data_IF_381634053053
#
_entry.id   IF_381634053053
#
_cell.length_a   1.000
_cell.length_b   1.000
_cell.length_c   1.000
_cell.angle_alpha   90.00
_cell.angle_beta   90.00
_cell.angle_gamma   90.00
#
_symmetry.space_group_name_H-M   'P 1'
#
loop_
_entity.id
_entity.type
_entity.pdbx_description
1 polymer ?
#
# COMPACT_ATOMS: atom_id res chain seq x y z
N UNK A 1 8.09 15.22 -18.38
CA UNK A 1 7.24 16.32 -17.54
C UNK A 1 7.83 16.37 -16.52
N UNK A 2 7.62 16.88 -15.39
CA UNK A 2 8.17 16.56 -13.81
C UNK A 2 7.16 17.22 -13.34
N UNK A 3 5.91 16.69 -12.35
CA UNK A 3 5.38 17.31 -11.47
C UNK A 3 5.15 16.74 -10.41
N UNK A 4 4.09 17.66 -9.27
CA UNK A 4 4.42 17.52 -8.01
C UNK A 4 3.03 16.40 -7.72
N UNK A 5 3.24 15.14 -6.66
CA UNK A 5 2.55 14.64 -5.94
C UNK A 5 2.43 15.00 -4.27
N UNK A 6 1.06 14.51 -4.10
CA UNK A 6 0.72 14.94 -3.42
C UNK A 6 0.46 13.17 -2.17
N UNK A 7 0.51 12.85 -1.01
CA UNK A 7 0.08 12.24 -0.34
C UNK A 7 -0.09 11.89 1.19
N UNK A 8 -0.88 11.37 1.53
CA UNK A 8 -0.89 11.78 2.98
C UNK A 8 -2.36 11.19 3.12
N UNK A 9 -2.50 11.05 4.82
CA UNK A 9 -3.30 10.38 5.79
C UNK A 9 -4.58 11.25 5.86
N UNK A 10 -5.86 11.17 6.12
CA UNK A 10 -7.02 11.93 6.54
C UNK A 10 -7.94 11.71 6.91
N UNK A 11 -9.09 12.02 7.66
CA UNK A 11 -9.87 11.47 8.97
C UNK A 11 -10.84 12.13 7.81
N UNK A 12 -12.01 11.32 7.43
CA UNK A 12 -13.40 12.01 6.50
C UNK A 12 -14.55 11.57 7.57
N UNK A 13 -15.59 12.13 7.84
CA UNK A 13 -16.64 11.95 8.28
C UNK A 13 -17.53 12.01 7.06
N UNK A 14 -18.13 11.08 6.91
CA UNK A 14 -19.54 10.52 5.55
C UNK A 14 -20.71 10.47 6.59
N UNK A 15 -21.69 10.76 5.61
CA UNK A 15 -23.06 11.14 5.85
C UNK A 15 -24.08 11.12 6.68
N UNK A 16 -23.12 9.52 7.47
CA UNK A 16 -24.16 8.35 8.69
C UNK A 16 -22.94 9.34 9.56
N UNK A 17 -22.32 10.17 9.28
CA UNK A 17 -21.39 10.01 10.86
C UNK A 17 -20.09 9.47 11.06
N UNK A 18 -20.31 8.48 10.21
CA UNK A 18 -18.90 7.69 10.64
C UNK A 18 -17.78 8.44 10.22
N UNK A 19 -16.90 8.64 10.78
CA UNK A 19 -15.20 8.42 10.81
C UNK A 19 -14.43 7.92 10.39
N UNK A 20 -14.25 7.83 9.29
CA UNK A 20 -13.50 7.21 8.12
C UNK A 20 -11.94 7.46 7.91
N UNK A 21 -10.36 6.61 7.68
CA UNK A 21 -9.39 7.03 8.15
C UNK A 21 -9.32 6.32 6.34
N UNK A 22 -8.77 7.74 5.85
CA UNK A 22 -8.50 7.54 3.98
C UNK A 22 -6.79 7.89 3.82
N UNK A 23 -6.57 7.55 2.49
CA UNK A 23 -5.25 8.25 1.80
C UNK A 23 -6.06 8.79 1.12
N UNK A 24 -4.71 10.31 1.06
CA UNK A 24 -5.65 11.26 -0.19
C UNK A 24 -4.34 11.40 -0.55
N UNK A 25 -4.49 11.26 -2.66
CA UNK A 25 -3.34 11.46 -3.36
C UNK A 25 -3.49 12.58 -4.17
N UNK A 26 -2.91 13.66 -4.02
CA UNK A 26 -2.66 14.95 -4.83
C UNK A 26 -2.17 15.11 -6.30
N UNK A 27 -3.21 14.77 -7.36
CA UNK A 27 -1.97 14.99 -8.17
C UNK A 27 -2.10 16.34 -9.13
N UNK A 28 -1.12 16.17 -9.72
CA UNK A 28 -0.63 17.89 -10.76
C UNK A 28 -1.96 18.64 -10.89
N UNK A 29 -2.27 19.71 -10.87
CA UNK A 29 -3.25 19.98 -11.23
C UNK A 29 -3.26 20.37 -12.86
N UNK A 30 -1.97 20.17 -14.21
CA UNK A 30 -2.16 20.67 -14.92
C UNK A 30 -2.21 19.14 -15.76
N UNK A 31 -1.58 18.00 -15.69
CA UNK A 31 -1.58 17.04 -16.39
C UNK A 31 -2.30 15.98 -15.94
N UNK A 32 -2.37 16.16 -14.64
CA UNK A 32 -2.59 14.48 -13.76
C UNK A 32 -2.01 13.40 -14.10
N UNK A 33 -0.90 13.59 -14.05
CA UNK A 33 0.34 12.26 -14.61
C UNK A 33 -0.13 11.65 -12.81
N UNK A 34 -0.35 10.27 -13.51
CA UNK A 34 -0.57 9.47 -12.40
C UNK A 34 -1.73 9.19 -11.68
N UNK A 35 -2.43 9.73 -12.75
CA UNK A 35 -4.64 9.38 -12.64
C UNK A 35 -4.59 7.96 -12.69
N UNK A 36 -5.72 7.40 -11.52
CA UNK A 36 -6.15 5.99 -11.89
C UNK A 36 -6.39 5.79 -12.79
N UNK A 37 -7.60 4.64 -13.59
CA UNK A 37 -7.77 4.08 -14.37
C UNK A 37 -9.49 4.48 -14.29
N UNK A 38 -10.12 5.35 -14.55
CA UNK A 38 -11.61 6.11 -14.51
C UNK A 38 -12.31 4.08 -15.11
N UNK A 39 -13.62 3.93 -13.73
CA UNK A 39 -14.23 3.17 -14.11
C UNK A 39 -15.79 3.94 -14.30
N UNK A 40 -16.10 4.93 -13.31
CA UNK A 40 -17.11 5.95 -13.44
C UNK A 40 -16.87 7.42 -13.80
N UNK A 41 -17.63 7.91 -14.26
CA UNK A 41 -17.58 9.39 -14.47
C UNK A 41 -16.22 10.08 -15.35
N UNK A 42 -15.87 11.19 -15.58
CA UNK A 42 -14.92 11.71 -16.20
C UNK A 42 -13.91 12.05 -15.09
N UNK A 43 -12.19 11.70 -15.94
CA UNK A 43 -11.17 12.15 -14.74
C UNK A 43 -11.43 13.87 -14.59
N UNK A 44 -11.87 14.52 -15.85
CA UNK A 44 -11.84 15.89 -15.76
C UNK A 44 -13.20 16.38 -14.64
N UNK A 45 -14.06 15.45 -14.07
CA UNK A 45 -14.78 16.00 -13.08
C UNK A 45 -14.33 16.23 -11.96
N UNK A 46 -12.41 15.82 -11.68
CA UNK A 46 -11.71 16.05 -10.20
C UNK A 46 -11.86 17.83 -10.02
N UNK A 47 -11.81 18.63 -11.11
CA UNK A 47 -11.64 20.09 -11.49
C UNK A 47 -12.79 20.67 -10.89
N UNK A 48 -14.18 19.96 -10.61
CA UNK A 48 -15.28 20.17 -10.06
C UNK A 48 -15.15 20.69 -8.72
N UNK A 49 -15.81 22.07 -8.07
CA UNK A 49 -15.85 22.34 -6.62
C UNK A 49 -16.13 21.28 -5.88
N UNK A 50 -14.65 20.93 -4.78
CA UNK A 50 -14.93 19.95 -3.90
C UNK A 50 -14.69 18.73 -4.85
N UNK A 51 -13.67 18.30 -5.82
CA UNK A 51 -14.22 17.15 -6.53
C UNK A 51 -12.97 15.84 -5.73
N UNK A 52 -13.20 14.55 -5.57
CA UNK A 52 -12.69 13.77 -5.05
C UNK A 52 -13.02 12.43 -6.18
N UNK A 53 -11.92 11.97 -6.54
CA UNK A 53 -12.60 10.35 -7.09
C UNK A 53 -11.93 9.00 -6.15
N UNK A 54 -13.06 8.19 -6.06
CA UNK A 54 -12.64 7.04 -5.12
C UNK A 54 -12.10 6.01 -5.70
N UNK A 55 -11.17 5.34 -5.11
CA UNK A 55 -10.49 4.00 -5.57
C UNK A 55 -11.68 2.54 -5.37
N UNK A 56 -12.01 1.99 -6.26
CA UNK A 56 -12.60 0.82 -6.32
C UNK A 56 -11.72 -0.30 -6.16
N UNK A 57 -11.23 -0.53 -4.57
CA UNK A 57 -10.89 -1.86 -3.90
C UNK A 57 -11.46 -2.55 -3.33
N UNK A 58 -10.60 -3.31 -2.26
CA UNK A 58 -11.32 -4.55 -0.79
C UNK A 58 -11.96 -3.58 0.08
N UNK A 59 -11.55 -2.10 0.23
CA UNK A 59 -11.27 -0.80 1.16
C UNK A 59 -12.91 0.13 1.01
N UNK A 60 -13.13 0.17 -0.60
CA UNK A 60 -14.14 1.32 -0.45
C UNK A 60 -15.73 0.21 0.06
N UNK A 61 -15.99 -0.38 0.43
CA UNK A 61 -17.17 -0.68 1.57
C UNK A 61 -16.91 0.18 2.51
N UNK A 62 -15.61 0.47 3.35
CA UNK A 62 -15.58 1.65 4.45
C UNK A 62 -15.92 2.57 4.13
N UNK A 63 -16.47 3.16 2.96
CA UNK A 63 -16.50 4.22 2.33
C UNK A 63 -17.85 4.53 2.16
N UNK A 64 -19.05 3.10 2.87
CA UNK A 64 -20.12 3.35 2.69
C UNK A 64 -21.06 2.94 1.25
N UNK A 65 -19.90 2.75 0.35
CA UNK A 65 -20.04 2.22 -0.77
C UNK A 65 -20.76 3.77 -1.62
N UNK A 66 -19.65 4.80 -1.54
CA UNK A 66 -20.21 5.85 -2.56
C UNK A 66 -20.48 5.84 -3.98
N UNK A 67 -21.55 6.50 -4.10
CA UNK A 67 -22.03 7.20 -5.87
C UNK A 67 -21.12 7.94 -6.23
N UNK A 68 -20.98 8.14 -7.57
CA UNK A 68 -20.74 9.91 -7.74
C UNK A 68 -22.27 10.50 -7.46
N UNK A 69 -21.84 11.84 -6.93
CA UNK A 69 -22.10 12.75 -6.60
C UNK A 69 -22.49 12.51 -4.53
N UNK A 70 -22.08 11.22 -3.92
CA UNK A 70 -22.00 11.07 -2.61
C UNK A 70 -20.89 12.34 -2.06
N UNK A 71 -21.54 12.92 -1.17
CA UNK A 71 -20.57 13.99 -0.20
C UNK A 71 -19.56 13.32 1.01
N UNK A 72 -19.21 14.17 1.69
CA UNK A 72 -18.28 13.76 2.47
C UNK A 72 -17.74 14.80 3.44
N UNK A 73 -17.02 15.01 4.49
CA UNK A 73 -16.47 16.33 5.07
C UNK A 73 -15.19 15.72 5.74
N UNK A 74 -14.16 16.43 4.83
CA UNK A 74 -12.63 16.34 5.50
C UNK A 74 -12.26 17.54 6.04
N UNK A 75 -11.44 17.67 7.11
CA UNK A 75 -10.85 18.52 8.22
C UNK A 75 -12.09 20.14 7.55
N UNK A 76 -13.05 19.98 7.85
CA UNK A 76 -14.10 20.94 8.20
C UNK A 76 -14.58 21.39 6.23
N UNK A 77 -13.73 20.50 5.63
CA UNK A 77 -13.83 20.88 4.25
C UNK A 77 -15.20 20.08 3.47
N UNK A 78 -16.01 20.66 2.98
CA UNK A 78 -17.08 19.58 1.76
C UNK A 78 -15.87 18.62 1.00
N UNK A 79 -16.49 17.70 0.54
CA UNK A 79 -15.68 16.62 -0.37
C UNK A 79 -16.95 16.10 -1.35
N UNK A 80 -17.06 15.77 -2.64
CA UNK A 80 -17.88 14.69 -3.18
C UNK A 80 -17.00 14.45 -4.29
N UNK A 81 -17.64 13.17 -4.01
CA UNK A 81 -17.31 11.93 -5.12
C UNK A 81 -17.63 12.06 -6.23
N UNK A 82 -16.75 12.72 -7.33
CA UNK A 82 -16.82 13.08 -8.72
C UNK A 82 -16.80 11.52 -9.82
N UNK A 83 -16.00 10.49 -9.29
CA UNK A 83 -15.85 9.68 -9.87
C UNK A 83 -15.11 8.50 -9.10
N UNK A 84 -15.10 7.06 -9.98
CA UNK A 84 -14.68 5.75 -9.24
C UNK A 84 -13.81 5.56 -10.45
N UNK A 85 -12.98 5.29 -9.65
CA UNK A 85 -11.60 4.17 -10.94
C UNK A 85 -11.16 3.29 -10.29
N UNK A 86 -10.07 2.53 -10.61
CA UNK A 86 -9.18 1.64 -10.38
C UNK A 86 -7.65 1.65 -10.81
N UNK A 87 -6.94 1.40 -9.82
CA UNK A 87 -5.60 1.36 -9.30
C UNK A 87 -4.67 -0.25 -9.51
N UNK A 88 -4.04 -0.15 -9.97
CA UNK A 88 -3.10 -1.33 -10.59
C UNK A 88 -2.62 -2.15 -9.18
N UNK A 89 -2.43 -1.28 -7.94
CA UNK A 89 -2.34 -1.91 -6.87
C UNK A 89 -2.99 -0.73 -5.42
N UNK A 90 -3.41 -1.88 -4.86
CA UNK A 90 -4.41 -1.06 -3.44
C UNK A 90 -2.95 -0.87 -2.70
N UNK A 91 -4.23 0.03 -1.52
CA UNK A 91 -3.40 0.58 -0.68
C UNK A 91 -2.89 -1.08 0.39
N UNK A 92 -1.82 -1.32 1.10
CA UNK A 92 -1.14 -2.31 2.05
C UNK A 92 -2.22 -1.83 3.18
N UNK A 93 -2.36 -0.76 3.51
CA UNK A 93 -3.22 -0.45 5.45
C UNK A 93 -4.48 -0.92 5.63
N UNK A 94 -5.34 -0.84 4.51
CA UNK A 94 -6.23 -1.26 4.56
C UNK A 94 -7.59 0.01 4.63
N UNK A 95 -7.20 1.16 4.14
CA UNK A 95 -7.09 2.39 4.05
C UNK A 95 -7.52 2.97 2.66
N UNK A 96 -9.44 3.19 2.19
CA UNK A 96 -9.49 3.66 0.96
C UNK A 96 -8.91 4.71 0.78
N UNK A 97 -8.22 4.75 -0.75
CA UNK A 97 -7.60 5.90 -1.48
C UNK A 97 -8.17 6.88 -2.34
N UNK A 98 -8.32 7.77 -2.09
CA UNK A 98 -9.16 9.48 -2.82
C UNK A 98 -8.08 10.00 -3.05
N UNK A 99 -8.34 10.33 -4.63
CA UNK A 99 -8.01 11.24 -5.42
C UNK A 99 -8.38 12.38 -6.06
N UNK A 100 -7.51 13.77 -5.59
CA UNK A 100 -7.91 14.84 -5.84
C UNK A 100 -6.98 16.00 -6.76
N UNK A 101 -6.99 17.27 -6.46
CA UNK A 101 -5.73 17.74 -7.23
C UNK A 101 -4.74 18.41 -6.09
N UNK A 102 -3.82 18.69 -6.32
CA UNK A 102 -2.52 19.30 -5.22
C UNK A 102 -2.80 19.97 -4.62
N UNK A 103 -3.33 21.52 -5.50
CA UNK A 103 -4.13 21.98 -4.72
C UNK A 103 -4.58 22.12 -3.47
N UNK A 104 -6.07 21.23 -4.25
CA UNK A 104 -6.58 20.73 -2.85
C UNK A 104 -6.40 20.12 -1.64
N UNK A 105 -5.56 19.35 -2.16
CA UNK A 105 -4.84 18.19 -1.42
C UNK A 105 -3.88 19.00 -0.08
N UNK A 106 -3.27 20.14 -0.11
CA UNK A 106 -2.29 20.96 0.26
C UNK A 106 -2.90 22.17 1.26
N UNK A 107 -4.45 22.01 0.63
CA UNK A 107 -5.64 22.88 1.54
C UNK A 107 -6.38 22.42 2.00
N UNK A 108 -6.75 21.27 1.86
CA UNK A 108 -8.13 20.33 2.77
C UNK A 108 -7.43 19.55 4.20
N UNK A 109 -5.76 19.49 4.01
CA UNK A 109 -5.12 18.47 4.62
C UNK A 109 -4.33 19.64 5.92
N UNK A 110 -4.11 20.04 6.63
CA UNK A 110 -3.31 20.76 6.96
C UNK A 110 -2.04 19.89 7.26
N UNK A 111 -1.05 20.40 6.60
CA UNK A 111 0.49 19.53 6.34
C UNK A 111 1.20 20.66 7.12
N UNK A 112 2.33 20.03 7.59
CA UNK A 112 3.92 20.92 7.94
C UNK A 112 4.27 21.90 6.79
N UNK A 113 5.19 22.85 7.12
CA UNK A 113 6.18 23.14 5.18
C UNK A 113 7.01 22.55 4.88
N UNK A 114 6.91 22.68 3.73
CA UNK A 114 6.91 21.55 2.85
C UNK A 114 6.40 20.18 2.17
N UNK A 115 5.26 20.26 1.44
CA UNK A 115 4.53 19.33 1.35
C UNK A 115 4.54 18.64 0.04
N UNK A 116 5.47 18.53 -0.71
CA UNK A 116 5.90 17.45 -1.63
C UNK A 116 6.50 16.28 -1.41
N UNK A 117 5.36 15.35 -1.11
CA UNK A 117 5.93 14.19 -0.63
C UNK A 117 6.91 12.99 -1.85
N UNK A 118 6.63 13.45 -3.45
CA UNK A 118 7.57 13.05 -4.48
C UNK A 118 7.25 13.99 -5.66
N UNK A 119 7.96 13.69 -6.60
CA UNK A 119 8.03 14.25 -8.01
C UNK A 119 7.82 13.53 -9.32
N UNK A 120 7.03 13.18 -9.55
CA UNK A 120 6.83 12.35 -11.51
C UNK A 120 7.32 12.43 -12.17
N UNK A 121 8.39 11.70 -12.44
CA UNK A 121 8.99 12.56 -13.98
C UNK A 121 8.76 11.39 -14.72
N UNK A 122 8.38 11.92 -16.08
CA UNK A 122 7.71 11.19 -17.40
C UNK A 122 9.47 11.20 -18.24
N UNK A 123 9.98 10.10 -18.92
CA UNK A 123 11.41 10.48 -19.15
C UNK A 123 10.93 10.59 -20.92
N UNK A 124 11.34 11.55 -21.63
CA UNK A 124 11.33 11.21 -23.14
C UNK A 124 11.57 10.11 -23.62
N UNK A 125 12.66 9.24 -23.46
CA UNK A 125 12.84 8.40 -23.89
C UNK A 125 13.42 7.41 -22.18
N UNK A 126 13.92 6.00 -22.81
CA UNK A 126 14.66 4.73 -21.65
C UNK A 126 15.75 5.20 -21.59
N UNK A 127 16.52 5.74 -22.62
CA UNK A 127 18.50 6.09 -21.98
C UNK A 127 17.64 7.19 -21.77
N UNK A 128 17.44 8.21 -21.51
CA UNK A 128 16.91 9.31 -20.58
C UNK A 128 17.10 9.36 -19.23
N UNK A 129 16.74 7.81 -18.67
CA UNK A 129 16.63 7.62 -16.93
C UNK A 129 18.17 7.70 -16.53
N UNK A 130 19.29 7.10 -16.98
CA UNK A 130 20.32 7.50 -16.56
C UNK A 130 21.08 9.10 -16.34
N UNK A 131 20.63 9.53 -17.57
CA UNK A 131 20.98 11.07 -17.24
C UNK A 131 20.44 11.95 -15.98
N UNK A 132 18.98 11.44 -16.27
CA UNK A 132 18.03 11.85 -15.39
C UNK A 132 18.46 12.22 -13.62
N UNK A 133 19.07 10.85 -13.44
CA UNK A 133 19.30 10.09 -11.98
C UNK A 133 20.51 10.60 -11.56
N UNK A 134 21.43 10.95 -12.42
CA UNK A 134 22.72 11.42 -12.28
C UNK A 134 22.51 13.33 -12.15
N UNK A 135 21.22 13.85 -13.04
CA UNK A 135 21.07 15.10 -12.86
C UNK A 135 21.11 15.38 -10.83
N UNK A 136 19.42 14.63 -10.90
CA UNK A 136 18.77 14.64 -9.78
C UNK A 136 19.46 14.34 -8.61
N UNK A 137 20.33 13.26 -8.51
CA UNK A 137 21.46 13.17 -7.59
C UNK A 137 22.30 14.00 -7.38
N UNK A 138 23.11 15.07 -8.25
CA UNK A 138 23.46 16.27 -8.09
C UNK A 138 22.90 17.29 -7.28
N UNK A 139 22.00 17.41 -7.63
CA UNK A 139 21.02 17.99 -6.57
C UNK A 139 20.45 17.86 -4.95
N UNK A 140 21.28 16.33 -4.61
CA UNK A 140 21.17 15.88 -3.45
C UNK A 140 19.83 14.83 -3.23
N UNK A 141 19.14 14.86 -4.19
CA UNK A 141 17.74 13.93 -4.09
C UNK A 141 18.00 12.68 -4.97
N UNK A 142 17.30 11.86 -4.52
CA UNK A 142 17.37 10.06 -5.26
C UNK A 142 16.35 10.64 -5.90
N UNK A 143 16.17 9.47 -7.12
CA UNK A 143 15.40 9.08 -7.89
C UNK A 143 15.45 8.18 -8.67
N UNK A 144 14.38 7.59 -8.28
CA UNK A 144 13.95 5.84 -8.76
C UNK A 144 12.98 5.33 -10.14
N UNK A 145 13.31 4.31 -10.32
CA UNK A 145 12.47 3.93 -11.03
C UNK A 145 11.17 2.94 -11.09
N UNK A 146 10.45 2.98 -11.73
CA UNK A 146 9.64 2.16 -10.87
C UNK A 146 9.64 0.93 -10.20
N UNK A 147 10.54 -0.33 -11.11
CA UNK A 147 10.81 -1.25 -10.88
C UNK A 147 11.87 -1.05 -9.31
N UNK A 148 12.69 -0.19 -9.32
CA UNK A 148 13.41 0.09 -8.03
C UNK A 148 12.87 0.95 -6.84
N UNK A 149 12.06 1.82 -7.43
CA UNK A 149 10.81 2.29 -6.13
C UNK A 149 10.49 0.52 -5.77
N UNK A 150 9.91 -0.33 -6.52
CA UNK A 150 8.97 -1.36 -6.17
C UNK A 150 10.03 -2.67 -5.14
N UNK A 151 10.95 -2.36 -5.81
CA UNK A 151 12.04 -3.34 -5.21
C UNK A 151 12.81 -2.37 -3.59
N UNK A 152 12.81 -1.43 -3.42
CA UNK A 152 12.83 -0.48 -2.36
C UNK A 152 11.95 -0.74 -1.34
N UNK A 153 10.91 -0.64 -1.67
CA UNK A 153 9.45 -0.87 -0.62
C UNK A 153 9.53 -2.66 -0.35
N UNK A 154 9.91 -3.27 -1.25
CA UNK A 154 10.05 -4.50 -0.80
C UNK A 154 10.77 -4.92 0.58
N UNK A 155 12.17 -4.34 -0.04
CA UNK A 155 13.08 -4.24 0.96
C UNK A 155 12.90 -3.55 2.16
N UNK A 156 12.21 -2.62 2.25
CA UNK A 156 12.04 -2.02 3.24
C UNK A 156 10.86 -2.61 4.31
N UNK A 157 10.38 -3.35 3.96
CA UNK A 157 9.28 -4.08 4.12
C UNK A 157 9.52 -5.36 4.61
N UNK A 158 10.73 -6.14 4.20
CA UNK A 158 11.59 -7.67 4.56
C UNK A 158 12.04 -7.09 5.58
N UNK A 159 13.05 -5.90 5.77
CA UNK A 159 13.86 -6.10 6.58
C UNK A 159 13.95 -4.93 7.99
N UNK A 160 13.47 -3.39 7.87
CA UNK A 160 13.27 -2.59 8.09
C UNK A 160 11.82 -2.11 8.99
N UNK A 161 10.79 -3.00 8.69
CA UNK A 161 9.42 -2.43 9.65
C UNK A 161 9.29 -3.41 10.38
N UNK A 162 10.12 -4.60 10.77
CA UNK A 162 9.63 -5.76 11.88
C UNK A 162 8.61 -6.75 11.25
N UNK A 163 8.21 -6.46 10.39
CA UNK A 163 6.90 -7.28 9.73
C UNK A 163 7.73 -8.93 9.46
N UNK A 164 8.54 -8.76 8.25
CA UNK A 164 9.12 -9.46 7.50
C UNK A 164 10.10 -10.30 8.54
N UNK A 165 11.12 -9.78 9.46
CA UNK A 165 11.41 -10.24 10.87
C UNK A 165 10.59 -11.08 11.38
N UNK A 166 9.96 -10.38 11.91
CA UNK A 166 8.57 -11.07 12.99
C UNK A 166 7.86 -12.62 12.46
N UNK A 167 7.82 -12.57 11.13
CA UNK A 167 6.93 -13.85 10.77
C UNK A 167 7.85 -15.10 10.49
N UNK A 168 9.03 -14.17 9.98
CA UNK A 168 10.73 -15.81 9.83
C UNK A 168 11.09 -15.93 11.18
N UNK A 169 10.94 -15.07 12.58
CA UNK A 169 11.01 -15.56 13.67
C UNK A 169 10.24 -16.98 13.95
N UNK A 170 8.71 -16.21 13.69
CA UNK A 170 7.77 -16.99 14.40
C UNK A 170 7.31 -18.60 13.53
N UNK A 171 8.19 -18.49 12.27
CA UNK A 171 7.95 -19.97 11.26
C UNK A 171 9.24 -20.76 11.91
N UNK A 172 10.13 -20.00 11.99
CA UNK A 172 11.60 -20.71 12.99
C UNK A 172 10.98 -21.41 13.89
N UNK A 173 10.51 -20.73 15.00
CA UNK A 173 10.43 -21.09 16.17
C UNK A 173 8.88 -22.43 16.11
N UNK A 174 7.85 -21.91 15.39
CA UNK A 174 7.04 -22.95 14.97
C UNK A 174 7.65 -24.40 14.03
N UNK A 175 8.95 -24.35 13.62
CA UNK A 175 9.79 -25.29 12.75
C UNK A 175 10.04 -25.56 13.86
N UNK A 176 10.90 -25.67 14.83
CA UNK A 176 11.96 -25.78 16.15
C UNK A 176 10.96 -26.89 17.29
N UNK A 177 9.62 -26.19 17.50
CA UNK A 177 8.73 -26.97 18.35
C UNK A 177 8.37 -28.21 17.78
N UNK A 178 7.28 -27.98 16.26
CA UNK A 178 6.74 -29.11 15.69
C UNK A 178 8.32 -30.29 15.31
N UNK A 179 9.30 -30.12 15.04
CA UNK A 179 10.61 -30.61 15.31
C UNK A 179 10.34 -31.46 16.75
N UNK A 180 10.65 -30.96 17.72
CA UNK A 180 10.71 -31.44 19.02
C UNK A 180 9.30 -32.36 19.47
N UNK A 181 8.42 -32.13 19.41
CA UNK A 181 6.97 -32.93 19.72
C UNK A 181 7.37 -34.19 18.65
N UNK A 182 7.53 -34.07 17.42
CA UNK A 182 7.51 -35.14 15.88
C UNK A 182 8.55 -36.10 17.26
N UNK A 183 9.88 -35.29 17.80
CA UNK A 183 11.03 -36.39 17.65
C UNK A 183 10.57 -36.88 19.14
N UNK A 184 9.83 -36.56 20.35
CA UNK A 184 9.37 -36.57 21.48
C UNK A 184 8.71 -37.83 21.41
N UNK A 185 7.47 -37.80 20.52
CA UNK A 185 6.34 -38.85 19.67
C UNK A 185 7.17 -40.23 19.29
N UNK A 186 7.93 -39.86 18.65
CA UNK A 186 8.84 -41.03 17.79
C UNK A 186 10.14 -41.71 19.12
N UNK A 187 10.37 -41.02 19.85
CA UNK A 187 11.32 -41.83 20.81
C UNK A 187 10.21 -42.43 21.69
N UNK A 188 8.80 -41.58 22.18
CA UNK A 188 8.05 -42.49 23.43
C UNK A 188 7.59 -43.59 22.06
N UNK A 189 6.98 -43.86 20.61
CA UNK A 189 6.88 -44.74 20.32
C UNK A 189 8.03 -45.87 20.26
N UNK A 190 9.41 -45.68 19.97
CA UNK A 190 10.30 -46.78 20.08
C UNK A 190 10.42 -47.19 21.28
N UNK A 191 9.94 -46.59 22.39
CA UNK A 191 10.53 -47.34 24.05
C UNK A 191 9.37 -47.81 23.85
N UNK A 192 7.93 -47.53 23.85
CA UNK A 192 6.37 -48.16 24.04
C UNK A 192 6.95 -49.50 22.96
N UNK A 193 7.06 -49.37 22.15
CA UNK A 193 7.41 -50.95 20.67
C UNK A 193 8.75 -51.46 21.11
N UNK A 194 9.74 -51.42 22.15
CA UNK A 194 11.01 -52.27 22.29
C UNK A 194 10.99 -53.45 22.20
N UNK A 195 9.57 -54.18 22.44
CA UNK A 195 9.89 -55.55 22.66
C UNK A 195 9.54 -56.11 21.34
N UNK A 196 8.71 -55.01 20.55
CA UNK A 196 8.52 -55.73 19.76
C UNK A 196 9.61 -55.86 18.43
N UNK A 197 10.30 -54.81 18.61
CA UNK A 197 11.63 -54.77 18.01
C UNK A 197 12.42 -55.48 18.25
N UNK A 198 12.76 -56.29 19.29
CA UNK A 198 13.13 -57.28 19.86
C UNK A 198 12.92 -58.47 19.72
N UNK A 199 11.77 -58.83 19.73
CA UNK A 199 11.04 -59.72 18.91
C UNK A 199 11.36 -59.89 17.13
N UNK A 200 11.26 -58.91 16.62
CA UNK A 200 11.66 -58.32 14.78
C UNK A 200 13.09 -59.43 14.65
N UNK A 201 13.75 -58.37 15.60
CA UNK A 201 15.38 -58.48 15.55
C UNK A 201 15.78 -60.55 15.64
N UNK A 202 15.08 -60.82 16.77
CA UNK A 202 14.93 -62.18 17.29
C UNK A 202 14.46 -62.95 15.77
N UNK A 203 13.91 -62.71 14.90
CA UNK A 203 13.11 -63.81 13.84
C UNK A 203 13.63 -63.17 12.83
N UNK A 204 14.39 -62.79 12.57
CA UNK A 204 15.80 -61.75 11.64
C UNK A 204 15.16 -61.12 10.76
N UNK A 205 14.91 -60.09 10.84
CA UNK A 205 14.88 -58.41 10.54
C UNK A 205 15.69 -57.50 10.84
#
# INVERSE_FOLDING_TARGET
YAVPLYSGAALVKLRSGTYQAVTVVGLDDASLLGRPTMLQGHIEDIYAENGFIAIQDPEFPKLENPSVGTDFELNDHRGVIVGIAKVAASGLFGTPTLYTTYARAIRYIPSPRFTTSYILVEPKSAADIAHIKAVVQSLGYRAYTRDEFIAQIARFYKYETGLGTNIMLMTIISFIIGLSISGQTFYAFILENLDKFGALKAIGA
#
